data_IF_891276433752
#
_entry.id   IF_891276433752
#
_cell.length_a   1.000
_cell.length_b   1.000
_cell.length_c   1.000
_cell.angle_alpha   90.00
_cell.angle_beta   90.00
_cell.angle_gamma   90.00
#
_symmetry.space_group_name_H-M   'P 1'
#
loop_
_entity.id
_entity.type
_entity.pdbx_description
1 polymer ?
#
# COMPACT_ATOMS: atom_id res chain seq x y z
N UNK A 1 -13.04 9.01 -14.20
CA UNK A 1 -11.76 8.95 -13.89
C UNK A 1 -11.10 9.84 -15.27
N UNK A 2 -11.63 9.30 -16.74
CA UNK A 2 -11.05 10.30 -17.64
C UNK A 2 -11.25 12.17 -17.51
N UNK A 3 -12.00 12.09 -16.85
CA UNK A 3 -12.42 13.98 -16.65
C UNK A 3 -12.17 13.94 -15.45
N UNK A 4 -11.29 14.58 -14.89
CA UNK A 4 -10.46 14.93 -13.79
C UNK A 4 -8.84 14.98 -13.91
N UNK A 5 -8.48 16.14 -13.89
CA UNK A 5 -7.36 16.65 -13.85
C UNK A 5 -6.33 15.91 -12.68
N UNK A 6 -6.60 16.17 -12.01
CA UNK A 6 -6.04 15.43 -10.27
C UNK A 6 -5.83 14.07 -10.60
N UNK A 7 -6.80 12.80 -11.07
CA UNK A 7 -6.40 11.84 -11.71
C UNK A 7 -5.94 11.04 -12.77
N UNK A 8 -5.28 11.97 -13.22
CA UNK A 8 -4.25 11.41 -14.33
C UNK A 8 -3.25 10.07 -14.20
N UNK A 9 -2.43 10.67 -13.41
CA UNK A 9 -1.33 9.41 -12.15
C UNK A 9 -2.09 8.14 -12.60
N UNK A 10 -3.72 8.07 -11.57
CA UNK A 10 -4.42 6.93 -11.34
C UNK A 10 -4.40 6.54 -12.18
N UNK A 11 -5.48 7.54 -13.34
CA UNK A 11 -6.10 6.95 -15.06
C UNK A 11 -4.58 5.88 -15.88
N UNK A 12 -3.94 6.34 -15.76
CA UNK A 12 -2.26 6.08 -16.36
C UNK A 12 -1.88 4.34 -15.68
N UNK A 13 -2.28 4.54 -14.73
CA UNK A 13 -1.71 3.23 -13.62
C UNK A 13 -2.64 2.29 -13.86
N UNK A 14 -4.44 2.54 -13.54
CA UNK A 14 -5.29 1.58 -14.11
C UNK A 14 -5.50 1.36 -15.41
N UNK A 15 -5.04 2.14 -17.12
CA UNK A 15 -4.69 1.71 -17.83
C UNK A 15 -3.38 0.79 -18.13
N UNK A 16 -2.30 0.71 -17.56
CA UNK A 16 -1.09 -0.17 -17.48
C UNK A 16 -1.69 -1.47 -16.68
N UNK A 17 -2.31 -1.59 -15.81
CA UNK A 17 -3.07 -2.87 -15.17
C UNK A 17 -3.95 -3.06 -15.58
N UNK A 18 -4.26 -2.94 -16.92
CA UNK A 18 -5.41 -3.52 -18.24
C UNK A 18 -7.00 -3.49 -16.80
N UNK A 19 -7.36 -3.20 -15.87
CA UNK A 19 -8.78 -2.75 -14.82
C UNK A 19 -9.65 -1.87 -15.35
N UNK A 20 -9.49 -0.65 -16.38
CA UNK A 20 -10.61 0.52 -16.48
C UNK A 20 -11.70 -0.42 -17.21
N UNK A 21 -11.79 -1.22 -17.72
CA UNK A 21 -12.78 -2.48 -18.48
C UNK A 21 -13.94 -2.77 -17.13
N UNK A 22 -12.94 -3.31 -15.94
CA UNK A 22 -13.96 -3.96 -14.30
C UNK A 22 -14.42 -2.42 -14.14
N UNK A 23 -13.42 -0.80 -14.25
CA UNK A 23 -14.14 -0.12 -13.41
C UNK A 23 -15.28 0.63 -14.44
N UNK A 24 -15.58 0.14 -15.67
CA UNK A 24 -16.51 0.66 -16.47
C UNK A 24 -17.64 -0.28 -16.88
N UNK A 25 -17.84 -1.88 -15.62
CA UNK A 25 -18.77 -2.11 -15.89
C UNK A 25 -19.64 -2.28 -14.62
N UNK A 26 -20.86 -2.66 -15.14
CA UNK A 26 -22.17 -2.18 -14.30
C UNK A 26 -21.46 -3.32 -13.02
N UNK A 27 -22.02 -2.88 -11.76
CA UNK A 27 -21.52 -3.03 -10.09
C UNK A 27 -21.74 -2.32 -9.35
N UNK A 28 -21.65 -2.45 -7.99
CA UNK A 28 -21.34 -1.70 -6.98
C UNK A 28 -19.65 -1.53 -6.17
N UNK A 29 -19.36 -0.34 -6.84
CA UNK A 29 -17.88 -0.61 -6.17
C UNK A 29 -17.95 0.86 -5.10
N UNK A 30 -16.89 0.47 -5.01
CA UNK A 30 -16.48 2.51 -3.71
C UNK A 30 -14.52 1.95 -4.26
N UNK A 31 -14.11 2.82 -5.02
CA UNK A 31 -12.80 3.54 -5.32
C UNK A 31 -12.22 4.60 -4.22
N UNK A 32 -11.33 4.34 -3.84
CA UNK A 32 -10.44 5.07 -3.48
C UNK A 32 -8.86 5.72 -3.94
N UNK A 33 -9.58 6.76 -4.78
CA UNK A 33 -8.69 7.09 -6.16
C UNK A 33 -8.00 8.36 -5.70
N UNK A 34 -6.75 7.88 -5.63
CA UNK A 34 -5.24 8.77 -4.81
C UNK A 34 -4.90 9.37 -6.35
N UNK A 35 -4.95 11.15 -5.64
CA UNK A 35 -4.53 11.64 -6.53
C UNK A 35 -3.21 12.22 -6.65
N UNK A 36 -3.08 12.99 -8.26
CA UNK A 36 -1.72 13.06 -8.56
C UNK A 36 -0.82 13.28 -7.57
N UNK A 37 -0.68 14.30 -6.84
CA UNK A 37 -0.32 14.70 -5.48
C UNK A 37 0.12 13.65 -4.56
N UNK A 38 -0.89 12.44 -4.30
CA UNK A 38 -0.73 11.36 -3.89
C UNK A 38 0.63 10.20 -4.47
N UNK A 39 0.65 10.34 -5.78
CA UNK A 39 1.53 9.32 -6.23
C UNK A 39 3.10 10.37 -6.66
N UNK A 40 2.52 11.68 -6.16
CA UNK A 40 3.97 12.70 -6.13
C UNK A 40 4.72 12.31 -4.86
N UNK A 41 4.45 12.18 -3.91
CA UNK A 41 4.51 11.43 -2.41
C UNK A 41 5.49 10.02 -2.51
N UNK A 42 5.28 9.63 -3.97
CA UNK A 42 5.86 8.42 -3.74
C UNK A 42 7.45 8.45 -3.62
N UNK A 43 8.56 7.27 -3.58
CA UNK A 43 9.73 7.28 -4.32
C UNK A 43 9.90 7.62 -5.61
N UNK A 44 10.95 8.48 -6.13
CA UNK A 44 11.27 8.31 -7.35
C UNK A 44 11.78 7.28 -8.08
N UNK A 45 11.32 6.69 -9.50
CA UNK A 45 11.81 5.34 -9.46
C UNK A 45 10.27 4.55 -9.61
N UNK A 46 9.81 4.85 -8.28
CA UNK A 46 9.02 3.48 -8.04
C UNK A 46 7.56 3.12 -8.96
N UNK A 47 7.23 4.14 -9.26
CA UNK A 47 6.36 4.01 -10.88
C UNK A 47 6.52 2.79 -12.03
N UNK A 48 8.15 3.60 -12.00
CA UNK A 48 8.54 3.19 -13.01
C UNK A 48 9.17 1.27 -12.99
N UNK A 49 9.47 1.19 -11.46
CA UNK A 49 9.56 -0.38 -11.26
C UNK A 49 8.46 -1.28 -11.11
N UNK A 50 7.59 -0.32 -10.96
CA UNK A 50 5.72 -1.35 -10.41
C UNK A 50 5.04 -1.57 -11.93
N UNK A 51 5.26 -0.55 -12.91
CA UNK A 51 5.00 -0.63 -14.38
C UNK A 51 5.20 -2.10 -15.29
N UNK A 52 6.65 -2.29 -15.48
CA UNK A 52 7.11 -3.39 -15.66
C UNK A 52 6.82 -4.56 -15.23
N UNK A 53 6.24 -4.63 -14.00
CA UNK A 53 5.61 -5.89 -13.46
C UNK A 53 3.72 -5.66 -13.41
N UNK A 54 3.37 -6.69 -13.95
CA UNK A 54 1.74 -6.82 -14.50
C UNK A 54 1.01 -7.01 -13.21
N UNK A 55 1.65 -7.80 -12.66
CA UNK A 55 0.97 -8.28 -11.60
C UNK A 55 1.03 -7.60 -10.22
N UNK A 56 1.89 -6.78 -9.90
CA UNK A 56 2.22 -5.57 -8.85
C UNK A 56 1.59 -4.45 -9.20
N UNK A 57 1.36 -4.11 -10.45
CA UNK A 57 0.65 -2.72 -10.48
C UNK A 57 -1.22 -3.11 -10.68
N UNK A 58 -1.21 -4.07 -11.27
CA UNK A 58 -2.44 -5.04 -10.64
C UNK A 58 -2.93 -5.06 -9.61
N UNK A 59 -1.99 -5.36 -8.98
CA UNK A 59 -2.20 -5.46 -7.19
C UNK A 59 -2.36 -3.85 -6.42
N UNK A 60 -1.78 -3.06 -7.11
CA UNK A 60 -1.65 -1.49 -6.46
C UNK A 60 -3.18 -0.81 -6.63
N UNK A 61 -3.69 -0.72 -8.00
CA UNK A 61 -4.54 -0.92 -8.56
C UNK A 61 -6.04 -1.41 -7.74
N UNK A 62 -5.89 -2.72 -7.57
CA UNK A 62 -7.17 -3.49 -6.88
C UNK A 62 -6.86 -3.11 -5.99
N UNK A 63 -6.19 -2.66 -4.55
CA UNK A 63 -6.02 -2.37 -3.37
C UNK A 63 -6.63 -1.22 -3.31
N UNK A 64 -7.21 -0.20 -4.06
CA UNK A 64 -7.76 0.77 -4.02
C UNK A 64 -9.58 0.59 -4.61
N UNK A 65 -9.69 -0.43 -4.64
CA UNK A 65 -10.40 -0.72 -5.07
C UNK A 65 -12.07 -1.93 -4.05
N UNK A 66 -13.12 -1.12 -3.95
CA UNK A 66 -14.00 -2.75 -2.65
C UNK A 66 -15.10 -3.08 -3.84
N UNK A 67 -15.47 -4.26 -3.77
CA UNK A 67 -16.21 -5.10 -4.75
C UNK A 67 -17.82 -4.74 -3.64
N UNK A 68 -17.77 -3.41 -2.85
CA UNK A 68 -19.23 -3.10 -2.31
C UNK A 68 -19.06 -1.46 -2.49
N UNK A 69 -20.05 -1.21 -2.41
CA UNK A 69 -20.57 0.40 -2.32
C UNK A 69 -20.20 0.63 -0.54
N UNK A 70 -19.69 1.50 -0.59
CA UNK A 70 -19.16 1.87 1.04
C UNK A 70 -19.29 3.89 1.11
N UNK A 71 -21.00 4.28 1.74
CA UNK A 71 -20.92 5.77 1.76
C UNK A 71 -20.44 6.57 3.43
N UNK A 72 -19.57 7.60 3.39
CA UNK A 72 -18.78 7.78 4.38
C UNK A 72 -19.68 8.06 5.86
N UNK A 73 -21.02 8.25 5.43
CA UNK A 73 -22.18 8.54 6.04
C UNK A 73 -22.51 6.56 6.92
N UNK A 74 -22.38 6.27 5.78
CA UNK A 74 -22.12 4.22 6.62
C UNK A 74 -21.10 3.69 7.56
N UNK A 75 -20.20 4.43 7.80
CA UNK A 75 -19.08 4.10 8.59
C UNK A 75 -19.45 4.98 9.78
N UNK A 76 -19.72 4.28 10.69
CA UNK A 76 -19.87 4.59 12.08
C UNK A 76 -18.84 4.52 13.02
N UNK A 77 -17.74 3.35 12.59
CA UNK A 77 -16.39 2.71 13.52
C UNK A 77 -15.65 2.49 12.49
N UNK A 78 -14.74 1.96 13.07
CA UNK A 78 -13.59 1.83 12.24
C UNK A 78 -14.30 -0.27 11.75
N UNK A 79 -13.83 -0.15 10.53
CA UNK A 79 -14.69 -1.84 9.61
C UNK A 79 -13.56 -2.17 9.04
N UNK A 80 -13.06 -3.32 8.74
CA UNK A 80 -12.11 -3.87 8.10
C UNK A 80 -12.52 -4.64 6.92
N UNK A 81 -12.10 -3.81 5.66
CA UNK A 81 -12.91 -4.71 4.28
C UNK A 81 -11.94 -5.30 3.61
N UNK A 82 -12.50 -6.52 2.79
CA UNK A 82 -11.33 -7.09 1.92
C UNK A 82 -11.08 -6.07 0.23
N UNK A 83 -9.94 -5.49 -0.06
CA UNK A 83 -9.96 -4.84 -1.40
C UNK A 83 -10.04 -5.89 -2.91
N UNK A 84 -10.08 -5.53 -3.78
CA UNK A 84 -10.21 -6.31 -4.86
C UNK A 84 -9.16 -7.14 -5.10
N UNK A 85 -8.01 -7.13 -4.61
CA UNK A 85 -6.88 -7.22 -4.15
C UNK A 85 -6.47 -8.71 -3.66
N UNK A 86 -7.46 -8.64 -2.48
CA UNK A 86 -7.78 -9.97 -1.30
C UNK A 86 -6.82 -9.13 -0.34
N UNK A 87 -6.13 -8.00 -0.16
CA UNK A 87 -5.32 -7.66 1.27
C UNK A 87 -6.75 -6.95 1.82
N UNK A 88 -7.09 -6.51 3.01
CA UNK A 88 -7.67 -5.85 4.17
C UNK A 88 -7.23 -4.76 4.36
N UNK A 89 -8.16 -3.10 4.46
CA UNK A 89 -7.64 -1.91 4.69
C UNK A 89 -9.31 -1.54 5.64
N UNK A 90 -8.41 -1.29 6.97
CA UNK A 90 -9.47 -0.47 7.59
C UNK A 90 -10.36 0.61 7.29
N UNK A 91 -10.92 0.53 7.12
CA UNK A 91 -12.17 2.04 7.10
C UNK A 91 -12.32 2.62 8.26
N UNK A 92 -12.49 4.04 8.76
CA UNK A 92 -13.11 4.57 9.77
C UNK A 92 -13.41 5.84 9.30
N UNK A 93 -13.66 6.75 10.59
CA UNK A 93 -14.13 8.04 10.88
C UNK A 93 -13.08 8.91 11.79
N UNK A 94 -12.69 10.03 11.84
CA UNK A 94 -12.85 10.69 13.06
C UNK A 94 -12.99 12.05 12.97
N UNK A 95 -14.09 12.36 13.61
CA UNK A 95 -15.34 13.36 13.50
C UNK A 95 -15.84 13.41 11.80
N UNK A 96 -15.94 14.22 11.54
CA UNK A 96 -16.34 14.35 9.76
C UNK A 96 -15.41 13.94 8.84
N UNK A 97 -14.04 13.16 8.94
CA UNK A 97 -12.96 12.96 8.33
C UNK A 97 -13.30 11.36 8.17
N UNK A 98 -13.13 10.45 6.64
CA UNK A 98 -12.93 9.38 7.00
C UNK A 98 -11.53 9.25 6.90
N UNK A 99 -11.05 7.72 7.84
CA UNK A 99 -9.65 7.33 7.91
C UNK A 99 -9.65 6.23 7.32
N UNK A 100 -8.65 5.69 6.38
CA UNK A 100 -8.00 4.57 5.89
C UNK A 100 -7.24 3.93 6.73
N UNK A 101 -6.89 2.73 7.33
CA UNK A 101 -6.06 1.94 8.46
C UNK A 101 -5.29 3.40 9.84
N UNK A 102 -6.59 4.25 10.10
CA UNK A 102 -6.37 4.77 11.55
C UNK A 102 -5.93 6.18 10.61
N UNK A 103 -5.80 6.88 9.09
CA UNK A 103 -4.83 7.73 8.87
C UNK A 103 -5.79 8.54 8.40
N UNK A 104 -6.35 9.90 8.50
CA UNK A 104 -6.69 10.85 7.60
C UNK A 104 -6.50 11.42 6.36
N UNK A 105 -6.33 10.33 5.32
CA UNK A 105 -5.84 10.65 3.90
C UNK A 105 -7.31 10.72 2.93
N UNK A 106 -8.54 10.92 2.95
CA UNK A 106 -9.25 11.19 2.51
C UNK A 106 -9.31 12.58 2.27
N UNK A 107 -9.18 13.63 0.88
CA UNK A 107 -9.60 14.64 0.71
C UNK A 107 -11.08 15.14 0.32
N UNK A 108 -11.92 14.62 -0.93
CA UNK A 108 -13.28 14.76 -0.76
C UNK A 108 -13.88 12.82 -1.16
N UNK A 109 -15.27 13.04 -0.80
CA UNK A 109 -16.12 12.17 -0.25
C UNK A 109 -17.06 11.90 -0.91
N UNK A 110 -17.64 10.71 -1.16
CA UNK A 110 -18.95 10.29 -1.77
C UNK A 110 -19.25 11.01 -2.60
N UNK A 111 -18.28 11.34 -3.60
CA UNK A 111 -18.55 11.37 -4.96
C UNK A 111 -19.05 10.14 -5.93
N UNK A 112 -20.48 10.40 -6.01
CA UNK A 112 -21.72 9.17 -6.86
C UNK A 112 -21.28 8.89 -8.07
N UNK A 113 -21.20 7.97 -8.77
CA UNK A 113 -21.25 7.25 -9.86
C UNK A 113 -22.36 6.19 -10.30
N UNK A 114 -22.67 6.52 -11.80
CA UNK A 114 -23.12 5.09 -11.89
C UNK A 114 -23.24 3.70 -11.99
N UNK A 115 -22.18 3.11 -11.21
CA UNK A 115 -21.76 1.85 -10.78
C UNK A 115 -20.75 1.92 -9.30
N UNK A 116 -21.23 2.97 -8.61
CA UNK A 116 -20.45 3.16 -7.44
C UNK A 116 -20.15 4.56 -6.93
N UNK A 117 -19.83 4.43 -5.60
CA UNK A 117 -18.70 5.55 -5.25
C UNK A 117 -17.42 6.00 -5.27
N UNK A 118 -16.56 7.19 -5.36
CA UNK A 118 -15.13 7.33 -5.56
C UNK A 118 -14.90 8.07 -4.27
N UNK A 119 -13.86 7.97 -3.25
CA UNK A 119 -13.38 8.57 -2.35
C UNK A 119 -12.08 9.07 -2.63
N UNK A 120 -11.80 10.94 -3.04
CA UNK A 120 -10.43 11.50 -3.40
C UNK A 120 -9.14 11.29 -2.08
N UNK A 121 -8.54 10.75 -2.02
CA UNK A 121 -7.22 10.45 -1.27
C UNK A 121 -5.97 11.20 -1.60
N UNK A 122 -5.12 11.52 -0.59
CA UNK A 122 -3.99 12.13 -0.72
C UNK A 122 -2.68 11.47 -0.32
N UNK A 123 -2.61 9.48 -0.48
CA UNK A 123 -2.12 9.01 -0.51
C UNK A 123 -2.06 7.80 -0.79
N UNK A 124 -0.92 6.59 -1.54
CA UNK A 124 -1.46 5.62 -1.97
C UNK A 124 -1.45 4.52 -1.27
N UNK A 125 -2.71 3.86 -1.64
CA UNK A 125 -2.62 2.32 -0.71
C UNK A 125 -1.90 1.29 -0.81
N UNK A 126 -0.57 1.29 -0.80
CA UNK A 126 0.24 0.68 -0.83
C UNK A 126 -0.06 -0.94 -0.10
N UNK A 127 -0.49 -1.91 -1.12
CA UNK A 127 -0.45 -3.69 -0.97
C UNK A 127 0.90 -3.75 -0.57
N UNK A 128 0.97 -5.08 0.17
CA UNK A 128 2.30 -5.51 0.59
C UNK A 128 2.81 -6.48 -0.88
N UNK A 129 1.73 -6.79 -1.68
CA UNK A 129 2.59 -7.38 -3.03
C UNK A 129 3.70 -6.29 -3.69
N UNK A 130 3.27 -5.42 -3.52
CA UNK A 130 3.94 -4.06 -4.16
C UNK A 130 4.90 -3.37 -3.33
N UNK A 131 5.37 -4.08 -1.67
CA UNK A 131 6.60 -3.40 -1.49
C UNK A 131 7.77 -4.31 -1.35
N UNK A 132 8.97 -3.64 -1.21
CA UNK A 132 9.87 -4.51 -1.43
C UNK A 132 10.45 -5.10 -0.14
N UNK A 133 10.83 -6.38 0.17
CA UNK A 133 10.96 -7.45 0.91
C UNK A 133 11.47 -6.89 2.71
N UNK A 134 12.04 -5.50 2.61
CA UNK A 134 12.94 -5.00 3.56
C UNK A 134 11.25 -3.92 4.20
N UNK A 135 10.24 -3.61 3.35
CA UNK A 135 9.38 -3.04 3.55
C UNK A 135 8.42 -3.57 4.22
N UNK A 136 8.47 -4.83 4.09
CA UNK A 136 7.68 -5.90 5.31
C UNK A 136 8.00 -6.07 6.32
N UNK A 137 9.05 -5.65 6.97
CA UNK A 137 9.69 -5.90 8.61
C UNK A 137 8.78 -4.77 8.93
N UNK A 138 9.03 -5.06 10.48
CA UNK A 138 7.82 -4.23 11.07
C UNK A 138 8.41 -3.81 12.48
N UNK A 139 8.31 -3.23 13.55
CA UNK A 139 9.11 -2.45 14.64
C UNK A 139 9.35 -3.89 15.99
N UNK A 140 8.63 -5.21 15.45
CA UNK A 140 9.53 -6.30 15.81
C UNK A 140 10.78 -6.86 15.43
N UNK A 141 10.62 -6.53 14.32
CA UNK A 141 11.69 -7.01 13.66
C UNK A 141 13.26 -5.94 13.77
N UNK A 142 12.56 -4.68 14.29
CA UNK A 142 13.50 -3.79 14.22
C UNK A 142 15.39 -3.60 14.53
N UNK A 143 15.06 -4.88 15.50
CA UNK A 143 16.99 -5.05 15.37
C UNK A 143 17.72 -5.65 14.54
N UNK A 144 17.03 -6.78 13.84
CA UNK A 144 17.81 -7.24 12.69
C UNK A 144 17.59 -6.18 11.24
N UNK A 145 16.79 -5.48 11.45
CA UNK A 145 16.80 -4.25 10.19
C UNK A 145 17.81 -3.51 10.49
N UNK A 146 18.31 -3.03 11.52
CA UNK A 146 19.12 -2.17 12.55
C UNK A 146 20.66 -3.02 11.71
N UNK A 147 20.89 -3.96 12.07
CA UNK A 147 21.78 -5.01 11.68
C UNK A 147 22.59 -5.35 10.32
N UNK A 148 21.07 -5.58 9.28
CA UNK A 148 21.12 -5.67 7.97
C UNK A 148 21.54 -4.43 7.30
N UNK A 149 21.60 -3.51 7.70
CA UNK A 149 21.60 -1.71 7.44
C UNK A 149 23.19 -1.44 7.91
N UNK A 150 23.69 -1.67 9.01
CA UNK A 150 24.70 -1.82 9.30
C UNK A 150 25.78 -2.39 8.77
N UNK A 151 25.68 -3.67 8.39
CA UNK A 151 26.39 -4.49 7.70
C UNK A 151 26.54 -4.42 6.20
N UNK A 152 25.73 -3.13 5.83
CA UNK A 152 25.31 -2.87 4.37
C UNK A 152 24.92 -4.07 3.20
N UNK A 153 24.22 -4.73 4.57
CA UNK A 153 23.72 -5.84 3.27
C UNK A 153 21.79 -5.21 3.00
N UNK A 154 21.69 -4.62 3.23
CA UNK A 154 20.57 -3.95 2.96
C UNK A 154 20.77 -3.64 1.07
N UNK A 155 22.09 -2.94 0.98
CA UNK A 155 22.47 -2.56 -0.23
C UNK A 155 22.28 -3.51 -1.38
N UNK A 156 22.98 -4.53 -0.73
CA UNK A 156 22.85 -6.03 -1.68
C UNK A 156 21.76 -6.50 -2.05
N UNK A 157 20.30 -6.37 -1.23
CA UNK A 157 19.10 -6.53 -1.07
C UNK A 157 18.50 -5.70 -2.61
N UNK A 158 18.64 -5.95 -3.86
CA UNK A 158 18.38 -4.98 -4.81
C UNK A 158 16.91 -5.23 -5.46
N UNK A 159 16.31 -4.72 -6.22
CA UNK A 159 15.00 -4.88 -6.67
C UNK A 159 15.10 -5.92 -7.73
N UNK A 160 15.65 -6.60 -8.73
CA UNK A 160 16.50 -7.34 -9.37
C UNK A 160 16.06 -9.24 -8.88
N UNK A 161 16.05 -9.47 -7.82
CA UNK A 161 16.66 -10.48 -7.67
C UNK A 161 15.21 -11.12 -6.37
N UNK A 162 14.52 -12.26 -6.24
CA UNK A 162 14.00 -12.46 -5.06
C UNK A 162 14.93 -13.30 -4.39
N UNK A 163 13.73 -12.35 -2.79
CA UNK A 163 14.29 -13.17 -1.63
C UNK A 163 13.44 -13.44 -0.95
N UNK A 164 14.18 -14.71 -0.04
CA UNK A 164 13.87 -14.88 1.06
C UNK A 164 13.94 -14.50 2.22
N UNK A 165 13.29 -13.96 3.26
CA UNK A 165 13.84 -13.17 4.09
C UNK A 165 13.96 -13.76 5.70
N UNK A 166 15.08 -14.43 6.27
CA UNK A 166 14.19 -15.13 7.50
C UNK A 166 14.62 -14.00 9.15
N UNK A 167 13.61 -13.02 8.88
CA UNK A 167 13.70 -11.97 10.24
C UNK A 167 13.46 -12.61 11.74
N UNK A 168 14.21 -12.50 12.38
CA UNK A 168 14.22 -12.97 13.48
C UNK A 168 13.12 -11.83 14.84
N UNK A 169 12.29 -12.44 14.88
CA UNK A 169 12.06 -11.53 15.91
C UNK A 169 13.07 -10.56 16.83
N UNK A 170 12.42 -9.46 17.45
CA UNK A 170 13.40 -8.46 18.35
C UNK A 170 13.69 -9.61 19.61
N UNK A 171 12.88 -10.47 20.23
CA UNK A 171 13.16 -11.27 21.46
C UNK A 171 14.31 -12.51 21.29
N UNK A 172 14.82 -12.38 20.47
CA UNK A 172 15.49 -13.50 19.38
C UNK A 172 16.77 -12.83 19.56
N UNK A 173 16.98 -11.33 20.13
CA UNK A 173 18.78 -10.77 20.02
C UNK A 173 18.43 -11.02 21.58
N UNK A 174 19.03 -11.84 22.24
CA UNK A 174 19.68 -11.61 23.78
C UNK A 174 20.84 -11.10 23.91
N UNK A 175 21.02 -10.39 24.84
CA UNK A 175 22.81 -10.05 25.57
C UNK A 175 23.61 -11.02 25.21
N UNK A 176 23.25 -12.41 25.57
CA UNK A 176 24.45 -13.48 25.34
C UNK A 176 24.56 -13.77 23.96
N UNK A 177 23.49 -14.02 23.22
CA UNK A 177 23.48 -14.13 21.75
C UNK A 177 24.53 -12.95 20.88
N UNK A 178 24.10 -11.57 21.44
CA UNK A 178 24.80 -10.60 21.04
C UNK A 178 26.01 -9.94 21.37
N UNK A 179 26.47 -10.71 22.48
CA UNK A 179 27.90 -10.41 23.33
C UNK A 179 29.28 -11.78 22.59
N UNK A 180 28.45 -13.02 21.97
CA UNK A 180 28.93 -13.94 21.49
C UNK A 180 29.92 -13.48 20.36
N UNK A 181 29.40 -12.81 19.38
CA UNK A 181 29.52 -12.52 18.10
C UNK A 181 31.10 -11.45 18.14
N UNK A 182 31.43 -10.34 19.42
CA UNK A 182 32.37 -9.83 19.36
C UNK A 182 33.34 -10.26 20.05
N UNK A 183 33.64 -11.92 20.11
CA UNK A 183 34.17 -12.95 20.31
C UNK A 183 35.13 -13.91 19.32
N UNK A 184 34.12 -13.99 18.29
CA UNK A 184 34.23 -14.85 17.46
C UNK A 184 35.13 -13.56 16.33
N UNK A 185 35.31 -12.64 16.39
CA UNK A 185 35.81 -11.63 15.57
C UNK A 185 37.16 -10.84 15.74
N UNK A 186 38.02 -11.68 17.04
CA UNK A 186 39.06 -11.13 17.41
C UNK A 186 39.75 -12.46 17.10
#
# INVERSE_FOLDING_TARGET
>A
LENTDDLSSFTDAALAAEVMDKLGKAGHYTLFAPTNNAFDKLKPGFMESITENQEVIKALVNNHLLNSVQCAEAIMAGTVYETAEGSTIEIGCDGDSLTVNGIKIVLKKDIVTSNGVVHLIDQVIMPDSAKEVWELMDDSQSTFSDLVSEMGLAASLGSKTEYTLLAPLNAAFTEEVMSQDETLLK
#
